data_IF_138031606663
#
_entry.id   IF_138031606663
#
_cell.length_a   1.000
_cell.length_b   1.000
_cell.length_c   1.000
_cell.angle_alpha   90.00
_cell.angle_beta   90.00
_cell.angle_gamma   90.00
#
_symmetry.space_group_name_H-M   'P 1'
#
loop_
_entity.id
_entity.type
_entity.pdbx_description
1 polymer ?
#
# COMPACT_ATOMS: atom_id res chain seq x y z
N UNK A 1 -45.50 13.16 -8.08
CA UNK A 1 -44.00 13.45 -9.08
C UNK A 1 -43.21 12.88 -7.68
N UNK A 2 -42.38 12.03 -7.54
CA UNK A 2 -41.78 12.11 -6.31
C UNK A 2 -40.09 12.47 -7.03
N UNK A 3 -39.30 13.13 -6.91
CA UNK A 3 -38.34 13.35 -7.05
C UNK A 3 -37.12 12.35 -6.74
N UNK A 4 -36.94 11.36 -7.38
CA UNK A 4 -35.77 10.49 -7.47
C UNK A 4 -34.68 11.20 -7.66
N UNK A 5 -33.96 11.39 -6.45
CA UNK A 5 -32.71 11.92 -6.02
C UNK A 5 -31.97 10.45 -6.52
N UNK A 6 -31.58 10.48 -8.13
CA UNK A 6 -30.55 10.16 -7.89
C UNK A 6 -29.53 10.01 -7.19
N UNK A 7 -29.00 9.48 -6.08
CA UNK A 7 -28.06 9.10 -5.30
C UNK A 7 -26.49 9.53 -5.89
N UNK A 8 -25.52 10.35 -6.02
CA UNK A 8 -24.06 10.46 -6.44
C UNK A 8 -23.80 9.14 -6.83
N UNK A 9 -23.61 8.61 -7.84
CA UNK A 9 -22.81 6.89 -8.35
C UNK A 9 -21.62 7.45 -7.80
N UNK A 10 -20.78 6.36 -6.51
CA UNK A 10 -19.89 6.54 -6.20
C UNK A 10 -18.61 6.24 -7.21
N UNK A 11 -18.19 7.57 -7.41
CA UNK A 11 -17.07 7.41 -8.18
C UNK A 11 -15.81 6.35 -7.96
N UNK A 12 -16.24 5.19 -9.09
CA UNK A 12 -15.51 4.06 -8.57
C UNK A 12 -13.87 4.60 -8.74
N UNK A 13 -12.65 3.97 -7.77
CA UNK A 13 -11.89 4.31 -7.46
C UNK A 13 -11.03 3.64 -8.57
N UNK A 14 -10.51 5.04 -9.45
CA UNK A 14 -9.58 4.88 -10.51
C UNK A 14 -8.06 3.82 -9.91
N UNK A 15 -8.11 3.41 -8.55
CA UNK A 15 -6.87 2.61 -8.08
C UNK A 15 -7.16 1.68 -8.05
N UNK A 16 -6.56 0.26 -7.91
CA UNK A 16 -6.85 -0.92 -7.92
C UNK A 16 -5.66 -1.78 -7.41
N UNK A 17 -5.93 -2.82 -6.57
CA UNK A 17 -4.78 -3.99 -6.24
C UNK A 17 -5.41 -5.12 -6.03
N UNK A 18 -4.39 -5.81 -7.73
CA UNK A 18 -4.80 -7.34 -7.96
C UNK A 18 -4.12 -8.07 -6.90
N UNK A 19 -4.48 -9.08 -6.21
CA UNK A 19 -3.72 -9.83 -5.90
C UNK A 19 -3.56 -11.72 -6.63
N UNK A 20 -2.69 -12.15 -6.25
CA UNK A 20 -2.57 -13.36 -7.23
C UNK A 20 -1.60 -14.67 -6.12
N UNK A 21 -2.68 -14.88 -5.51
CA UNK A 21 -1.85 -16.24 -4.82
C UNK A 21 -2.67 -17.42 -4.21
N UNK A 22 -2.34 -18.95 -4.57
CA UNK A 22 -3.14 -19.77 -4.26
C UNK A 22 -3.39 -20.25 -2.66
N UNK A 23 -2.81 -18.89 -1.67
CA UNK A 23 -3.41 -19.38 -0.30
C UNK A 23 -3.55 -17.94 0.31
N UNK A 24 -4.42 -17.38 -0.35
CA UNK A 24 -5.04 -16.19 -0.05
C UNK A 24 -6.52 -16.44 0.26
N UNK A 25 -6.87 -17.48 0.40
CA UNK A 25 -8.10 -17.78 0.75
C UNK A 25 -8.19 -18.69 1.79
N UNK A 26 -6.98 -18.75 2.70
CA UNK A 26 -6.64 -19.83 3.35
C UNK A 26 -6.41 -18.88 4.97
N UNK A 27 -7.07 -19.00 5.90
CA UNK A 27 -6.71 -18.30 7.02
C UNK A 27 -5.73 -18.14 7.68
N UNK A 28 -4.62 -19.03 7.76
CA UNK A 28 -3.54 -19.36 8.23
C UNK A 28 -2.87 -18.82 7.37
N UNK A 29 -2.72 -18.00 5.86
CA UNK A 29 -1.94 -17.61 5.56
C UNK A 29 -1.89 -16.04 4.81
N UNK A 30 -1.08 -15.33 5.17
CA UNK A 30 -1.01 -14.20 4.47
C UNK A 30 -1.56 -12.63 6.03
N UNK A 31 -1.21 -13.47 6.74
CA UNK A 31 -2.55 -12.72 8.31
C UNK A 31 -2.25 -11.09 8.51
N UNK A 32 -1.29 -10.84 8.44
CA UNK A 32 -0.71 -9.15 8.22
C UNK A 32 -1.38 -8.59 7.10
N UNK A 33 -1.02 -9.09 6.03
CA UNK A 33 -1.79 -8.55 4.73
C UNK A 33 -2.91 -8.38 4.44
N UNK A 34 -3.81 -9.28 4.65
CA UNK A 34 -5.07 -9.50 5.02
C UNK A 34 -5.58 -8.21 5.94
N UNK A 35 -4.95 -8.39 7.00
CA UNK A 35 -5.37 -7.02 7.97
C UNK A 35 -5.00 -5.83 8.07
N UNK A 36 -4.37 -5.75 6.51
CA UNK A 36 -4.01 -4.35 6.09
C UNK A 36 -5.17 -3.46 5.35
N UNK A 37 -5.96 -4.58 4.54
CA UNK A 37 -8.11 -4.11 4.23
C UNK A 37 -8.70 -4.18 5.03
N UNK A 38 -9.21 -2.82 4.71
CA UNK A 38 -11.08 -2.92 5.63
C UNK A 38 -11.76 -2.45 4.42
N UNK A 39 -13.50 -3.13 4.88
CA UNK A 39 -14.49 -2.23 4.40
C UNK A 39 -14.51 -0.78 4.68
N UNK A 40 -15.60 -0.15 4.23
CA UNK A 40 -16.04 1.22 4.49
C UNK A 40 -16.11 1.24 5.95
N UNK A 41 -15.94 2.28 6.36
CA UNK A 41 -16.08 2.43 8.01
C UNK A 41 -18.32 2.56 7.55
N UNK A 42 -19.24 1.89 8.58
CA UNK A 42 -19.90 2.04 8.16
C UNK A 42 -20.46 3.50 8.74
N UNK A 43 -21.37 4.26 8.63
CA UNK A 43 -21.64 5.67 8.68
C UNK A 43 -22.08 5.93 10.56
N UNK A 44 -22.48 4.47 11.06
CA UNK A 44 -22.56 4.34 12.09
C UNK A 44 -21.11 4.20 13.05
N UNK A 45 -20.34 3.39 12.54
CA UNK A 45 -19.37 2.85 13.23
C UNK A 45 -18.44 3.61 12.70
N UNK A 46 -17.49 4.97 12.49
CA UNK A 46 -16.35 5.35 11.91
C UNK A 46 -14.90 4.25 12.21
N UNK A 47 -15.10 3.58 12.59
CA UNK A 47 -14.27 2.59 12.39
C UNK A 47 -13.94 1.81 11.40
N UNK A 48 -12.91 1.70 10.82
CA UNK A 48 -12.86 0.90 9.53
C UNK A 48 -12.53 -1.01 10.37
N UNK A 49 -13.38 -1.39 9.54
CA UNK A 49 -13.30 -3.21 9.89
C UNK A 49 -12.83 -3.86 9.06
N UNK A 50 -11.89 -4.96 9.40
CA UNK A 50 -10.93 -5.46 8.24
C UNK A 50 -11.61 -6.73 7.78
N UNK A 51 -11.15 -6.60 6.65
CA UNK A 51 -11.88 -7.80 5.99
C UNK A 51 -11.67 -9.39 6.76
N UNK A 52 -12.82 -10.07 6.90
CA UNK A 52 -12.56 -11.27 7.01
C UNK A 52 -12.58 -12.45 6.66
N UNK A 53 -11.77 -13.29 6.61
CA UNK A 53 -11.49 -14.77 5.79
C UNK A 53 -12.70 -15.09 4.75
N UNK A 54 -13.92 -14.59 4.86
CA UNK A 54 -15.14 -15.51 4.79
C UNK A 54 -15.37 -14.10 3.61
N UNK A 55 -15.31 -12.97 3.68
CA UNK A 55 -15.11 -11.24 2.42
C UNK A 55 -13.85 -12.03 1.38
N UNK A 56 -12.69 -12.23 1.87
CA UNK A 56 -11.32 -12.68 1.00
C UNK A 56 -11.93 -14.29 0.04
N UNK A 57 -12.61 -15.26 0.63
CA UNK A 57 -13.42 -16.21 -0.10
C UNK A 57 -14.29 -15.32 -0.96
N UNK A 58 -15.39 -14.52 -0.89
CA UNK A 58 -16.69 -14.23 -1.07
C UNK A 58 -15.63 -13.54 -2.41
N UNK A 59 -14.35 -12.36 -2.53
CA UNK A 59 -14.16 -11.66 -3.57
C UNK A 59 -13.29 -12.65 -4.32
N UNK A 60 -12.66 -13.88 -3.78
CA UNK A 60 -12.05 -14.95 -4.99
C UNK A 60 -13.01 -15.86 -5.95
N UNK A 61 -14.68 -16.28 -5.06
CA UNK A 61 -15.70 -16.84 -5.81
C UNK A 61 -16.19 -16.11 -6.50
N UNK A 62 -16.77 -14.74 -6.51
CA UNK A 62 -16.77 -13.46 -7.34
C UNK A 62 -16.75 -13.54 -8.83
N UNK A 63 -15.20 -13.55 -8.37
CA UNK A 63 -14.04 -13.14 -9.57
C UNK A 63 -14.32 -11.37 -9.61
N UNK A 64 -15.06 -11.17 -9.01
CA UNK A 64 -15.07 -9.85 -8.61
C UNK A 64 -13.81 -8.92 -8.27
N UNK A 65 -13.97 -7.34 -8.06
CA UNK A 65 -13.23 -6.15 -7.11
C UNK A 65 -14.10 -5.73 -5.85
N UNK A 66 -13.60 -5.88 -4.45
CA UNK A 66 -14.63 -4.75 -3.58
C UNK A 66 -13.99 -3.86 -3.72
N UNK A 67 -14.54 -2.51 -3.20
CA UNK A 67 -13.68 -1.73 -2.41
C UNK A 67 -13.65 -1.55 -0.92
N UNK A 68 -12.45 -1.01 -0.70
CA UNK A 68 -11.33 -2.07 0.03
C UNK A 68 -10.92 0.52 0.38
N UNK A 69 -10.43 0.30 1.86
CA UNK A 69 -9.93 0.90 2.30
C UNK A 69 -8.54 0.25 2.65
N UNK A 70 -7.29 0.52 1.85
CA UNK A 70 -6.20 -0.36 2.16
C UNK A 70 -5.49 1.18 2.83
N UNK A 71 -5.22 0.66 4.28
CA UNK A 71 -4.64 1.90 4.94
C UNK A 71 -5.03 3.19 4.76
N UNK A 72 -6.27 3.12 5.13
CA UNK A 72 -7.14 4.78 4.78
C UNK A 72 -7.34 5.57 3.29
N UNK A 73 -6.64 4.70 2.67
CA UNK A 73 -7.11 4.99 0.91
C UNK A 73 -7.70 4.04 0.39
N UNK A 74 -8.38 4.77 -0.65
CA UNK A 74 -9.79 3.88 -1.37
C UNK A 74 -9.23 3.12 -2.67
N UNK A 75 -9.59 1.79 -2.59
CA UNK A 75 -9.04 0.84 -3.70
C UNK A 75 -9.88 -0.03 -4.28
N UNK A 76 -10.04 -0.64 -5.53
CA UNK A 76 -10.36 -1.63 -5.42
C UNK A 76 -9.68 -2.98 -5.05
N UNK A 77 -10.29 -3.78 -4.53
CA UNK A 77 -9.31 -5.22 -4.45
C UNK A 77 -9.99 -6.66 -5.12
N UNK A 78 -9.14 -6.80 -5.97
CA UNK A 78 -9.51 -7.81 -6.47
C UNK A 78 -8.35 -9.39 -6.42
N UNK A 79 -9.05 -10.44 -5.97
CA UNK A 79 -8.13 -11.92 -5.28
C UNK A 79 -8.21 -12.74 -6.59
N UNK A 80 -7.17 -13.61 -6.78
CA UNK A 80 -7.39 -14.95 -7.52
C UNK A 80 -6.72 -15.87 -7.44
N UNK A 81 -6.92 -17.08 -7.29
CA UNK A 81 -6.15 -17.89 -7.25
C UNK A 81 -5.57 -18.34 -9.01
N UNK A 82 -6.30 -18.07 -9.74
CA UNK A 82 -5.79 -18.92 -11.34
C UNK A 82 -4.86 -17.50 -11.93
N UNK A 83 -4.36 -18.12 -12.85
CA UNK A 83 -3.22 -16.84 -13.71
C UNK A 83 -4.14 -16.58 -14.96
N UNK A 84 -5.06 -17.07 -15.53
CA UNK A 84 -6.17 -16.98 -16.63
C UNK A 84 -6.85 -15.67 -15.81
N UNK A 85 -7.95 -15.99 -14.77
CA UNK A 85 -8.51 -14.93 -14.15
C UNK A 85 -7.99 -13.65 -13.95
N UNK A 86 -6.68 -13.61 -13.21
CA UNK A 86 -6.02 -12.76 -13.15
C UNK A 86 -5.59 -11.59 -14.49
N UNK A 87 -5.04 -12.45 -15.33
CA UNK A 87 -4.57 -11.93 -16.59
C UNK A 87 -6.46 -10.95 -17.35
N UNK A 88 -7.22 -11.77 -17.11
CA UNK A 88 -8.78 -11.38 -17.51
C UNK A 88 -8.80 -9.84 -16.65
N UNK A 89 -8.51 -10.27 -15.57
CA UNK A 89 -8.63 -8.71 -14.46
C UNK A 89 -8.15 -7.40 -15.02
N UNK A 90 -6.42 -8.08 -15.22
CA UNK A 90 -5.80 -6.99 -16.06
C UNK A 90 -6.30 -6.64 -17.26
N UNK A 91 -6.73 -7.23 -18.37
CA UNK A 91 -7.16 -6.66 -19.42
C UNK A 91 -8.77 -5.59 -19.03
N UNK A 92 -9.46 -6.09 -17.83
CA UNK A 92 -10.52 -5.51 -18.07
C UNK A 92 -10.56 -3.74 -17.45
N UNK A 93 -9.31 -3.85 -16.86
CA UNK A 93 -9.05 -2.72 -15.75
C UNK A 93 -7.76 -1.77 -15.80
N UNK A 94 -6.79 -2.20 -17.25
CA UNK A 94 -5.67 -1.53 -17.78
C UNK A 94 -5.47 0.36 -17.91
N UNK A 95 -7.07 0.68 -17.80
CA UNK A 95 -7.28 2.30 -17.30
C UNK A 95 -7.06 2.53 -16.18
N UNK A 96 -6.95 1.59 -15.04
CA UNK A 96 -6.74 2.02 -13.49
C UNK A 96 -5.41 1.94 -13.30
N UNK A 97 -4.80 2.86 -12.36
CA UNK A 97 -3.12 2.39 -11.61
C UNK A 97 -3.55 1.09 -11.21
N UNK A 98 -3.01 0.29 -11.42
CA UNK A 98 -2.43 -1.55 -10.43
C UNK A 98 -1.54 -1.71 -9.73
N UNK A 99 -1.78 -2.00 -8.45
CA UNK A 99 -0.60 -2.18 -8.02
C UNK A 99 -0.67 -3.61 -7.68
N UNK A 100 0.10 -4.77 -8.11
CA UNK A 100 -0.27 -6.11 -8.09
C UNK A 100 0.88 -6.68 -7.34
N UNK A 101 0.00 -7.70 -6.54
CA UNK A 101 0.50 -8.90 -5.13
C UNK A 101 0.63 -10.14 -5.95
N UNK A 102 2.04 -10.85 -6.00
CA UNK A 102 1.87 -12.33 -6.30
C UNK A 102 2.27 -13.22 -5.43
N UNK A 103 2.17 -14.20 -5.32
CA UNK A 103 3.37 -15.07 -4.88
C UNK A 103 4.75 -15.36 -5.90
N UNK A 104 5.75 -16.35 -5.09
CA UNK A 104 6.68 -16.11 -5.74
C UNK A 104 6.36 -16.99 -7.05
N UNK A 105 5.57 -18.23 -7.08
CA UNK A 105 5.35 -19.62 -8.26
C UNK A 105 5.02 -19.07 -8.94
N UNK A 106 3.26 -18.20 -8.51
CA UNK A 106 2.40 -17.47 -9.49
C UNK A 106 3.29 -16.47 -10.04
N UNK A 107 4.21 -15.64 -9.56
CA UNK A 107 4.79 -14.46 -10.03
C UNK A 107 5.39 -14.84 -11.61
N UNK A 108 6.34 -15.82 -10.83
CA UNK A 108 7.41 -16.37 -12.34
C UNK A 108 6.54 -17.00 -13.32
N UNK A 109 5.47 -17.46 -13.50
CA UNK A 109 4.64 -17.69 -14.79
C UNK A 109 3.92 -16.17 -15.08
N UNK A 110 3.35 -15.95 -14.29
CA UNK A 110 2.28 -14.20 -14.73
C UNK A 110 2.90 -12.92 -14.87
N UNK A 111 4.22 -13.06 -14.30
CA UNK A 111 4.49 -11.54 -14.58
C UNK A 111 5.59 -11.08 -16.06
N UNK A 112 5.91 -12.28 -16.71
CA UNK A 112 6.09 -12.28 -17.74
C UNK A 112 5.06 -12.10 -18.89
N UNK A 113 3.65 -12.54 -18.77
CA UNK A 113 2.60 -12.38 -19.78
C UNK A 113 2.51 -10.91 -19.18
N UNK A 114 2.07 -10.60 -17.97
CA UNK A 114 1.46 -8.99 -17.81
C UNK A 114 2.54 -7.98 -18.62
N UNK A 115 3.56 -8.52 -18.26
CA UNK A 115 4.52 -7.30 -18.50
C UNK A 115 4.97 -7.46 -20.91
N UNK A 116 4.77 -8.72 -21.34
CA UNK A 116 4.46 -8.52 -22.22
C UNK A 116 2.71 -7.84 -23.10
N UNK A 117 1.75 -8.03 -22.36
CA UNK A 117 1.15 -7.50 -22.94
C UNK A 117 -0.09 -6.05 -22.21
N UNK A 118 1.03 -5.71 -20.98
CA UNK A 118 -0.04 -4.70 -20.08
C UNK A 118 1.07 -4.08 -19.47
N UNK A 119 2.17 -4.42 -20.09
CA UNK A 119 3.37 -3.30 -19.82
C UNK A 119 3.03 -2.16 -19.48
N UNK A 120 2.36 -1.11 -20.03
CA UNK A 120 1.88 0.33 -20.23
C UNK A 120 1.32 0.72 -18.84
N UNK A 121 0.46 -0.07 -18.04
CA UNK A 121 0.16 -0.21 -16.68
C UNK A 121 1.05 0.02 -15.67
N UNK A 122 2.00 -0.30 -16.18
CA UNK A 122 3.26 -0.16 -15.25
C UNK A 122 4.57 0.91 -15.55
N UNK A 123 4.39 1.39 -16.73
CA UNK A 123 5.01 2.76 -17.24
C UNK A 123 4.49 4.22 -16.69
N UNK A 124 5.18 4.84 -16.42
CA UNK A 124 4.85 6.43 -15.85
C UNK A 124 4.59 7.17 -17.14
N UNK A 125 3.61 7.70 -17.75
CA UNK A 125 3.08 7.91 -19.02
C UNK A 125 3.89 9.91 -19.50
N UNK A 126 4.55 9.86 -18.05
CA UNK A 126 4.79 11.30 -18.14
C UNK A 126 6.63 11.14 -18.37
N UNK A 127 7.14 10.38 -17.45
CA UNK A 127 8.72 10.16 -17.16
C UNK A 127 9.09 9.25 -18.46
N UNK A 128 8.07 8.37 -18.74
CA UNK A 128 8.87 6.78 -19.55
C UNK A 128 9.16 5.95 -18.95
N UNK A 129 9.18 5.72 -17.42
CA UNK A 129 10.07 4.90 -16.24
C UNK A 129 8.96 4.04 -16.00
N UNK A 130 9.65 3.16 -15.51
CA UNK A 130 9.01 1.52 -15.23
C UNK A 130 8.40 2.24 -13.84
N UNK A 131 7.16 2.10 -13.47
CA UNK A 131 7.06 1.32 -11.58
C UNK A 131 7.17 0.17 -11.61
N UNK A 132 7.27 0.06 -10.05
CA UNK A 132 7.87 -0.96 -9.65
C UNK A 132 6.64 -1.50 -8.60
N UNK A 133 5.45 -1.67 -9.17
CA UNK A 133 4.33 -1.86 -8.63
C UNK A 133 3.90 -3.49 -9.19
N UNK A 134 5.03 -3.91 -8.97
CA UNK A 134 4.66 -5.60 -9.23
C UNK A 134 5.03 -5.85 -7.79
N UNK A 135 5.33 -6.60 -6.18
CA UNK A 135 5.44 -6.91 -5.35
C UNK A 135 4.92 -8.32 -5.56
N UNK A 136 6.45 -9.05 -5.33
CA UNK A 136 6.41 -10.75 -4.75
C UNK A 136 7.03 -11.06 -3.82
N UNK A 137 5.95 -11.71 -3.05
CA UNK A 137 6.17 -12.27 -1.53
C UNK A 137 6.71 -14.33 -1.84
N UNK A 138 8.05 -14.09 -1.56
CA UNK A 138 7.93 -15.68 -1.07
C UNK A 138 8.78 -15.84 -0.13
N UNK A 139 8.75 -17.29 0.61
CA UNK A 139 9.74 -17.73 1.47
C UNK A 139 10.97 -17.78 1.30
N UNK A 140 11.56 -18.62 0.09
CA UNK A 140 12.54 -18.44 -0.54
C UNK A 140 12.99 -17.23 -1.59
N UNK A 141 13.92 -16.10 -1.37
CA UNK A 141 13.95 -15.28 -2.41
C UNK A 141 14.98 -15.68 -3.51
N UNK A 142 16.55 -16.11 -2.82
CA UNK A 142 17.29 -16.80 -3.43
C UNK A 142 16.36 -18.07 -4.87
N UNK A 143 15.66 -18.50 -4.59
CA UNK A 143 15.22 -19.37 -5.78
C UNK A 143 14.62 -18.42 -6.77
N UNK A 144 13.85 -17.51 -6.52
CA UNK A 144 13.17 -16.29 -7.52
C UNK A 144 14.25 -15.87 -8.53
N UNK A 145 15.55 -15.76 -7.41
CA UNK A 145 16.18 -14.52 -8.51
C UNK A 145 16.58 -14.59 -9.73
N UNK A 146 16.78 -15.71 -10.29
CA UNK A 146 16.96 -15.99 -11.61
C UNK A 146 16.03 -15.26 -13.10
N UNK A 147 14.86 -15.57 -12.32
CA UNK A 147 13.13 -14.87 -13.09
C UNK A 147 13.61 -13.88 -13.00
N UNK A 148 13.33 -12.96 -11.46
CA UNK A 148 13.01 -11.86 -11.05
C UNK A 148 14.07 -11.15 -11.60
N UNK A 149 15.13 -11.12 -11.94
CA UNK A 149 16.01 -10.24 -12.09
C UNK A 149 16.26 -9.72 -13.45
N UNK A 150 15.16 -10.41 -14.30
CA UNK A 150 15.12 -10.32 -15.65
C UNK A 150 14.02 -9.48 -15.65
N UNK A 151 13.38 -8.75 -14.57
CA UNK A 151 12.24 -7.60 -14.39
C UNK A 151 12.74 -6.80 -13.02
N UNK A 152 13.70 -6.68 -13.14
CA UNK A 152 14.45 -5.86 -12.02
C UNK A 152 13.53 -4.50 -11.71
N UNK A 153 13.47 -4.01 -12.68
CA UNK A 153 12.92 -2.90 -13.12
C UNK A 153 11.45 -2.29 -12.46
N UNK A 154 10.74 -3.44 -12.70
CA UNK A 154 9.18 -3.42 -12.10
C UNK A 154 8.98 -4.31 -10.87
N UNK A 155 9.81 -5.45 -10.96
CA UNK A 155 9.10 -6.28 -9.25
C UNK A 155 10.16 -5.71 -8.36
N UNK A 156 9.68 -6.34 -7.07
CA UNK A 156 9.99 -6.11 -6.36
C UNK A 156 10.00 -7.63 -4.93
N UNK A 157 10.43 -8.14 -4.41
CA UNK A 157 10.34 -8.94 -3.76
C UNK A 157 10.69 -9.38 -2.51
N UNK A 158 9.89 -9.61 -1.61
CA UNK A 158 9.98 -9.75 0.04
C UNK A 158 10.32 -11.51 0.37
N UNK A 159 10.22 -11.32 1.54
CA UNK A 159 9.85 -12.97 2.16
C UNK A 159 9.28 -12.23 3.85
N UNK A 160 9.18 -11.19 4.18
CA UNK A 160 8.18 -11.18 5.00
C UNK A 160 7.18 -9.89 4.68
N UNK A 161 5.83 -10.43 5.05
CA UNK A 161 4.81 -9.53 5.02
C UNK A 161 4.71 -7.77 5.40
N UNK A 162 5.48 -7.91 6.61
CA UNK A 162 5.58 -6.49 6.98
C UNK A 162 6.34 -5.81 6.13
N UNK A 163 7.22 -6.34 5.56
CA UNK A 163 8.39 -5.30 4.66
C UNK A 163 7.50 -5.07 3.32
N UNK A 164 6.80 -6.13 2.85
CA UNK A 164 6.46 -5.69 1.59
C UNK A 164 4.85 -4.49 1.79
N UNK A 165 4.29 -4.66 2.72
CA UNK A 165 3.28 -3.31 3.39
C UNK A 165 4.02 -2.07 3.53
N UNK A 166 5.04 -2.14 4.17
CA UNK A 166 5.57 -1.02 4.66
C UNK A 166 5.96 -0.50 2.67
N UNK A 167 6.60 -1.44 2.15
CA UNK A 167 7.07 -0.72 0.84
C UNK A 167 6.33 -0.38 -0.13
N UNK A 168 4.85 -1.15 -0.05
CA UNK A 168 3.68 -0.73 -1.19
C UNK A 168 3.56 0.55 -0.63
N UNK A 169 2.54 0.74 0.93
CA UNK A 169 2.20 1.99 1.11
C UNK A 169 3.36 2.74 0.56
N UNK A 170 4.38 3.06 0.58
CA UNK A 170 5.68 4.15 0.76
C UNK A 170 5.24 4.53 -0.74
N UNK A 171 5.53 3.38 -1.72
CA UNK A 171 4.97 3.43 -2.81
C UNK A 171 3.58 3.96 -3.37
N UNK A 172 3.21 3.65 -2.92
CA UNK A 172 1.59 4.34 -3.29
C UNK A 172 1.83 5.52 -3.00
N UNK A 173 1.93 6.15 -1.39
CA UNK A 173 2.01 7.61 -1.07
C UNK A 173 2.80 8.49 -2.03
N UNK A 174 4.01 7.74 -2.79
CA UNK A 174 5.09 8.89 -3.82
C UNK A 174 4.74 8.73 -4.98
N UNK A 175 3.79 7.83 -5.40
CA UNK A 175 2.65 8.04 -6.50
C UNK A 175 1.65 8.82 -6.73
N UNK A 176 0.94 9.19 -5.36
CA UNK A 176 -0.07 10.47 -5.28
C UNK A 176 0.98 11.69 -4.78
N UNK A 177 2.14 11.55 -4.05
CA UNK A 177 2.73 12.84 -4.26
C UNK A 177 3.09 13.56 -5.81
N UNK A 178 3.65 12.53 -6.14
CA UNK A 178 4.11 12.43 -8.05
C UNK A 178 2.91 13.30 -9.08
N UNK A 179 1.72 12.52 -8.54
CA UNK A 179 0.69 13.24 -9.41
C UNK A 179 0.00 14.37 -8.93
N UNK A 180 0.06 14.72 -7.65
CA UNK A 180 -0.35 16.25 -6.98
C UNK A 180 0.57 16.88 -7.50
N UNK A 181 1.76 16.83 -7.68
CA UNK A 181 2.62 17.78 -8.55
C UNK A 181 2.60 18.08 -9.78
N UNK A 182 2.03 16.87 -10.55
CA UNK A 182 1.68 17.13 -11.45
C UNK A 182 0.56 17.74 -11.77
N UNK A 183 -0.78 17.35 -11.41
CA UNK A 183 -2.47 18.29 -11.51
C UNK A 183 -1.57 19.63 -11.14
N UNK A 184 -1.07 19.82 -9.31
CA UNK A 184 -0.52 21.71 -9.16
C UNK A 184 -0.07 22.50 -10.57
N UNK A 185 0.48 21.37 -11.45
CA UNK A 185 1.79 22.24 -12.42
C UNK A 185 0.55 22.39 -13.58
N UNK A 186 -0.22 21.85 -13.95
CA UNK A 186 -1.13 21.75 -15.28
C UNK A 186 -2.63 22.79 -14.40
N UNK A 187 -3.21 22.38 -13.27
CA UNK A 187 -4.43 23.21 -13.26
C UNK A 187 -4.57 24.50 -12.46
N UNK A 188 -5.79 25.24 -12.44
CA UNK A 188 -5.84 25.95 -11.63
C UNK A 188 -6.55 25.98 -10.25
N UNK A 189 -6.66 26.52 -9.38
CA UNK A 189 -6.75 26.32 -8.12
C UNK A 189 -7.95 25.66 -7.33
N UNK A 190 -8.81 25.19 -8.49
CA UNK A 190 -9.66 24.35 -7.70
C UNK A 190 -10.23 22.54 -8.42
N UNK A 191 -9.14 22.51 -8.35
CA UNK A 191 -9.06 20.92 -9.05
C UNK A 191 -9.16 19.95 -7.75
N UNK A 192 -9.92 18.65 -7.85
CA UNK A 192 -9.68 17.29 -6.61
C UNK A 192 -8.66 16.90 -6.28
N UNK A 193 -7.65 16.88 -6.71
CA UNK A 193 -5.96 17.34 -6.67
C UNK A 193 -5.62 17.97 -4.92
N UNK A 194 -6.14 18.61 -4.90
CA UNK A 194 -6.52 19.36 -3.32
C UNK A 194 -6.29 18.11 -2.42
N UNK A 195 -6.87 17.02 -2.11
CA UNK A 195 -6.85 16.04 -1.39
C UNK A 195 -5.90 14.86 -1.13
N UNK A 196 -4.92 14.84 -2.08
CA UNK A 196 -3.94 14.58 -2.19
C UNK A 196 -2.60 14.81 -1.12
N UNK A 197 -2.93 15.71 -0.55
CA UNK A 197 -1.92 16.17 0.67
C UNK A 197 -2.36 16.26 2.07
N UNK A 198 -3.70 15.54 1.62
CA UNK A 198 -3.96 15.26 3.38
C UNK A 198 -4.29 13.70 3.44
N UNK A 199 -4.00 12.90 2.35
CA UNK A 199 -3.71 11.30 2.00
C UNK A 199 -2.59 10.84 2.43
N UNK A 200 -1.62 11.67 2.02
CA UNK A 200 0.41 12.26 2.73
C UNK A 200 -0.03 12.31 4.52
N UNK A 201 -0.40 13.26 4.86
CA UNK A 201 -0.78 13.24 6.43
C UNK A 201 -1.09 11.87 7.04
N UNK A 202 -2.26 11.50 6.51
CA UNK A 202 -3.05 10.19 6.70
C UNK A 202 -2.56 9.52 7.29
N UNK A 203 -1.58 8.82 6.28
CA UNK A 203 -0.33 8.07 6.00
C UNK A 203 0.59 8.37 6.87
N UNK A 204 1.17 9.46 7.14
CA UNK A 204 2.12 9.53 8.24
C UNK A 204 1.34 9.13 9.54
N UNK A 205 -0.11 9.83 10.12
CA UNK A 205 -0.14 9.46 10.92
C UNK A 205 -0.96 7.96 11.43
N UNK A 206 -0.75 7.46 10.34
CA UNK A 206 -1.02 5.98 10.41
C UNK A 206 0.33 5.11 11.19
N UNK A 207 1.57 5.19 10.19
CA UNK A 207 3.15 5.13 10.03
C UNK A 207 3.38 5.33 11.86
N UNK A 208 3.24 6.66 12.08
CA UNK A 208 3.46 7.22 14.00
C UNK A 208 2.29 6.05 14.75
N UNK A 209 1.24 6.26 14.70
CA UNK A 209 0.33 5.50 15.41
C UNK A 209 0.40 3.72 15.56
N UNK A 210 1.24 3.30 14.27
CA UNK A 210 1.29 1.71 14.46
C UNK A 210 3.00 1.76 14.94
N UNK A 211 3.80 2.89 14.64
CA UNK A 211 5.28 2.49 15.03
C UNK A 211 4.75 2.37 16.81
N UNK A 212 3.91 3.29 17.08
CA UNK A 212 3.70 3.16 18.68
C UNK A 212 2.93 2.66 19.25
N UNK A 213 2.22 1.73 18.42
CA UNK A 213 1.85 0.58 18.90
C UNK A 213 2.97 -1.03 19.16
N UNK A 214 3.79 -0.54 18.06
CA UNK A 214 5.36 -1.61 18.14
C UNK A 214 6.47 -1.49 19.41
N UNK A 215 6.51 -0.07 19.71
CA UNK A 215 7.61 0.21 20.73
C UNK A 215 7.00 -0.21 21.62
N UNK A 216 5.69 -0.62 21.92
CA UNK A 216 4.59 -0.43 22.89
C UNK A 216 4.71 -2.02 23.70
N UNK A 217 5.02 -2.83 22.47
CA UNK A 217 4.52 -4.34 22.46
C UNK A 217 6.19 -4.88 22.71
N UNK A 218 7.06 -4.47 22.00
CA UNK A 218 7.94 -4.98 22.09
C UNK A 218 9.50 -3.65 22.24
N UNK A 219 9.45 -3.42 23.17
CA UNK A 219 10.97 -2.38 23.56
C UNK A 219 11.90 -2.65 22.80
N UNK A 220 13.45 -1.86 23.06
CA UNK A 220 13.22 -0.68 22.18
C UNK A 220 13.86 -0.89 20.73
N UNK A 221 14.07 -2.40 20.35
CA UNK A 221 15.15 -2.19 19.31
C UNK A 221 14.31 -3.01 18.34
N UNK A 222 12.79 -2.74 17.41
CA UNK A 222 11.95 -3.07 16.78
C UNK A 222 12.31 -2.58 15.49
N UNK A 223 12.99 -2.80 14.59
CA UNK A 223 13.62 -2.15 13.29
C UNK A 223 12.24 -1.89 12.76
N UNK A 224 11.30 -2.60 12.38
CA UNK A 224 9.90 -2.08 11.94
C UNK A 224 9.71 -1.09 12.28
N UNK A 225 9.84 -0.72 13.64
CA UNK A 225 9.24 0.66 14.76
C UNK A 225 9.47 1.79 14.04
N UNK A 226 11.01 1.58 14.09
CA UNK A 226 11.77 2.49 13.24
C UNK A 226 11.83 2.83 12.15
N UNK A 227 11.92 2.36 11.38
CA UNK A 227 11.62 2.17 9.51
C UNK A 227 10.19 3.34 9.40
N UNK A 228 9.33 2.89 10.39
CA UNK A 228 8.28 3.09 10.10
C UNK A 228 7.83 4.77 11.03
N UNK A 229 8.81 5.06 11.89
CA UNK A 229 8.61 6.54 12.13
C UNK A 229 9.88 7.39 11.47
N UNK A 230 11.10 6.78 10.82
CA UNK A 230 11.51 7.71 10.02
C UNK A 230 10.56 7.76 8.43
N UNK A 231 9.54 7.24 7.99
CA UNK A 231 8.57 7.12 6.83
C UNK A 231 7.43 8.71 7.61
N UNK A 232 7.00 8.30 8.80
CA UNK A 232 6.22 8.66 9.54
C UNK A 232 6.80 10.44 9.16
N UNK A 233 7.85 10.79 9.47
CA UNK A 233 8.59 12.03 9.67
C UNK A 233 8.95 12.82 8.61
N UNK A 234 9.27 11.71 7.16
CA UNK A 234 9.50 12.22 5.79
C UNK A 234 8.10 12.23 5.05
N UNK A 235 7.01 11.77 5.69
CA UNK A 235 5.52 12.15 4.84
C UNK A 235 5.16 13.86 5.12
N UNK A 236 5.20 13.57 6.71
CA UNK A 236 4.71 15.37 7.18
C UNK A 236 5.82 15.50 6.70
N UNK A 237 7.37 15.94 6.39
CA UNK A 237 8.35 16.92 5.83
C UNK A 237 7.51 17.29 4.73
N UNK A 238 7.05 16.26 3.65
CA UNK A 238 6.44 16.74 2.46
C UNK A 238 5.32 17.32 2.83
N UNK A 239 4.44 16.92 3.15
CA UNK A 239 3.12 17.37 3.83
C UNK A 239 2.79 19.27 4.22
N UNK A 240 4.18 19.54 4.86
CA UNK A 240 4.42 20.65 5.55
C UNK A 240 5.09 21.33 4.27
N UNK A 241 5.74 21.16 3.56
CA UNK A 241 6.31 21.87 2.40
C UNK A 241 5.02 22.45 1.67
N UNK A 242 4.87 21.88 1.09
CA UNK A 242 3.29 21.32 -0.03
C UNK A 242 2.25 22.10 0.84
N UNK A 243 2.07 21.82 1.69
CA UNK A 243 0.45 23.03 2.47
C UNK A 243 1.28 23.96 3.21
N UNK A 244 2.71 24.44 3.17
CA UNK A 244 2.83 24.95 3.90
C UNK A 244 2.55 25.85 5.27
N UNK A 245 2.06 24.41 5.88
CA UNK A 245 1.79 24.55 7.42
C UNK A 245 2.89 23.78 8.17
N UNK A 246 2.88 24.13 9.48
CA UNK A 246 3.80 23.55 10.43
C UNK A 246 2.61 22.13 10.95
N UNK A 247 4.47 21.41 10.79
CA UNK A 247 4.09 20.00 11.71
C UNK A 247 4.81 20.00 12.97
N UNK A 248 5.11 21.04 13.79
CA UNK A 248 6.12 21.08 14.88
C UNK A 248 5.67 19.90 15.92
N UNK A 249 4.44 19.38 15.96
CA UNK A 249 4.27 18.79 17.12
C UNK A 249 3.99 17.00 16.91
N UNK A 250 4.42 17.11 15.43
CA UNK A 250 3.85 15.85 15.29
C UNK A 250 5.59 15.30 14.81
N UNK A 251 6.83 15.98 14.43
CA UNK A 251 7.92 15.96 14.64
C UNK A 251 8.50 16.18 15.76
N UNK A 252 8.50 16.88 16.62
CA UNK A 252 8.97 17.16 18.52
C UNK A 252 8.08 15.26 18.49
N UNK A 253 7.19 14.82 18.49
CA UNK A 253 7.02 13.21 19.04
C UNK A 253 7.74 12.54 18.46
N UNK A 254 7.98 12.18 16.53
CA UNK A 254 8.83 11.49 16.30
C UNK A 254 10.25 11.30 16.72
N UNK A 255 11.03 12.59 16.60
CA UNK A 255 12.16 12.56 17.17
C UNK A 255 12.61 11.99 19.12
N UNK A 256 11.17 12.35 19.59
CA UNK A 256 11.02 11.91 21.08
C UNK A 256 11.30 10.29 20.96
N UNK A 257 10.69 9.55 20.35
CA UNK A 257 10.00 8.41 20.29
C UNK A 257 11.69 7.78 19.80
N UNK A 258 12.51 8.67 18.71
CA UNK A 258 13.78 7.96 18.03
C UNK A 258 14.67 7.81 18.96
N UNK A 259 14.77 9.36 19.89
CA UNK A 259 16.03 9.50 21.37
C UNK A 259 15.97 8.45 21.98
N UNK A 260 14.56 7.68 22.10
CA UNK A 260 14.14 7.20 23.51
C UNK A 260 14.38 5.75 23.13
N UNK A 261 14.26 5.14 21.89
CA UNK A 261 15.51 3.84 20.96
C UNK A 261 16.71 4.06 21.55
N UNK A 262 17.47 5.36 20.73
CA UNK A 262 18.62 5.45 20.63
C UNK A 262 19.41 5.00 22.39
N UNK A 263 18.47 5.53 23.46
CA UNK A 263 18.94 5.60 24.67
C UNK A 263 18.73 4.23 25.23
N UNK A 264 17.99 3.74 24.73
CA UNK A 264 17.65 2.32 25.42
C UNK A 264 18.73 1.17 24.66
N UNK A 265 19.10 1.27 23.87
CA UNK A 265 20.04 0.90 23.04
C UNK A 265 21.54 0.73 23.08
N UNK A 266 21.72 1.90 23.87
CA UNK A 266 22.93 2.21 24.46
C UNK A 266 22.81 1.65 25.93
N UNK A 267 21.63 1.59 26.78
CA UNK A 267 21.91 0.66 27.70
C UNK A 267 21.82 -0.76 28.05
N UNK A 268 21.30 -1.10 26.93
CA UNK A 268 21.71 -2.37 26.74
C UNK A 268 23.26 -2.83 26.20
N UNK A 269 23.59 -2.56 25.63
CA UNK A 269 25.44 -2.99 25.43
C UNK A 269 25.80 -2.54 26.75
N UNK A 270 25.37 -1.69 27.42
CA UNK A 270 26.89 -2.02 28.68
C UNK A 270 26.10 -2.87 29.96
N UNK A 271 25.61 -3.53 29.84
CA UNK A 271 25.26 -4.40 30.91
C UNK A 271 25.66 -5.57 30.06
N UNK A 272 26.02 -6.12 28.66
CA UNK A 272 26.83 -7.81 28.28
C UNK A 272 28.25 -7.85 28.33
N UNK A 273 28.87 -6.52 29.01
CA UNK A 273 30.11 -6.54 29.49
C UNK A 273 30.59 -6.66 31.04
#
# INVERSE_FOLDING_TARGET
MTNDATVPTEEESDHMIIWLDDHIGDPEWCQQLKRAFSTQPDPKNPIPVKLSDEEFVEILVSEGHMPVHFEGVHFLLAAHKNIESCIHCFHQNQHRRIFFITSGTLGRETVPIILEKFKDTFIDPVTEEPYMFIYVFCQNIEYQLDWALQYRDYIQIFNFEADLLARMMRDIGDYFLTESKRLLNKSPPNNPAAQHPRMMRDIGDYFLTESKRLLNKSPPNNPAAQHRLTWANELFRRYSQMEKVSMKTEFDEINRFLEQVEEESKSSSDEAD
#
